data_IF_163173085641
#
_entry.id   IF_163173085641
#
_cell.length_a   1.000
_cell.length_b   1.000
_cell.length_c   1.000
_cell.angle_alpha   90.00
_cell.angle_beta   90.00
_cell.angle_gamma   90.00
#
_symmetry.space_group_name_H-M   'P 1'
#
loop_
_entity.id
_entity.type
_entity.pdbx_description
1 polymer ?
#
# COMPACT_ATOMS: atom_id res chain seq x y z
N UNK A 1 -14.64 36.19 -14.26
CA UNK A 1 -14.25 35.21 -14.28
C UNK A 1 -13.97 33.92 -13.40
N UNK A 2 -14.61 33.79 -12.66
CA UNK A 2 -13.88 33.12 -11.21
C UNK A 2 -13.67 31.62 -11.69
N UNK A 3 -12.42 31.10 -11.41
CA UNK A 3 -11.63 29.53 -11.73
C UNK A 3 -12.08 28.98 -9.97
N UNK A 4 -13.10 28.22 -10.27
CA UNK A 4 -13.41 27.21 -9.08
C UNK A 4 -12.10 26.25 -9.15
N UNK A 5 -11.10 26.46 -8.29
CA UNK A 5 -9.81 25.42 -8.36
C UNK A 5 -10.60 24.60 -6.80
N UNK A 6 -11.35 23.24 -7.19
CA UNK A 6 -11.65 22.58 -6.57
C UNK A 6 -9.96 21.87 -5.83
N UNK A 7 -9.88 21.68 -4.77
CA UNK A 7 -9.31 21.87 -4.19
C UNK A 7 -8.77 19.77 -3.96
N UNK A 8 -8.13 19.43 -4.95
CA UNK A 8 -8.17 18.12 -4.97
C UNK A 8 -7.78 17.00 -4.02
N UNK A 9 -7.13 17.24 -3.23
CA UNK A 9 -7.28 17.03 -2.20
C UNK A 9 -8.44 16.19 -0.92
N UNK A 10 -9.13 17.73 -0.95
CA UNK A 10 -10.36 17.40 -0.39
C UNK A 10 -11.36 16.75 -1.05
N UNK A 11 -11.32 16.46 -2.44
CA UNK A 11 -12.39 15.60 -3.10
C UNK A 11 -11.88 14.01 -2.98
N UNK A 12 -10.67 13.91 -2.81
CA UNK A 12 -9.90 12.38 -2.14
C UNK A 12 -10.06 11.95 -0.65
N UNK A 13 -10.40 12.69 -0.20
CA UNK A 13 -10.80 12.41 1.37
C UNK A 13 -12.57 12.36 1.57
N UNK A 14 -12.99 13.33 1.06
CA UNK A 14 -14.95 13.68 1.18
C UNK A 14 -15.72 12.44 0.69
N UNK A 15 -15.32 12.00 -0.20
CA UNK A 15 -16.28 10.82 -0.59
C UNK A 15 -16.36 9.67 -0.19
N UNK A 16 -16.83 9.63 0.35
CA UNK A 16 -17.39 8.17 0.90
C UNK A 16 -17.47 7.17 -0.29
N UNK A 17 -16.63 6.35 -0.37
CA UNK A 17 -16.75 4.76 -1.49
C UNK A 17 -17.79 3.89 -0.83
N UNK A 18 -19.34 4.16 -1.00
CA UNK A 18 -20.07 3.24 -1.15
C UNK A 18 -19.84 2.62 -2.44
N UNK A 19 -19.44 1.56 -2.12
CA UNK A 19 -19.22 0.60 -3.10
C UNK A 19 -19.97 -1.08 -2.07
N UNK A 20 -20.91 -1.62 -2.72
CA UNK A 20 -21.27 -2.83 -1.86
C UNK A 20 -20.91 -3.58 -2.20
N UNK A 21 -19.66 -3.99 -3.16
CA UNK A 21 -18.89 -4.75 -3.31
C UNK A 21 -17.45 -4.66 -2.50
N UNK A 22 -16.88 -3.32 -1.93
CA UNK A 22 -16.66 -3.24 -0.86
C UNK A 22 -16.40 -4.06 0.36
N UNK A 23 -17.87 -4.11 0.64
CA UNK A 23 -18.24 -4.92 1.56
C UNK A 23 -18.49 -6.27 1.81
N UNK A 24 -18.44 -6.54 0.77
CA UNK A 24 -18.72 -8.05 0.14
C UNK A 24 -17.34 -8.78 0.12
N UNK A 25 -15.74 -8.57 0.06
CA UNK A 25 -14.97 -8.71 0.33
C UNK A 25 -14.60 -9.62 1.32
N UNK A 26 -15.74 -10.42 1.57
CA UNK A 26 -15.18 -12.04 1.88
C UNK A 26 -14.31 -13.09 1.25
N UNK A 27 -13.25 -12.65 1.71
CA UNK A 27 -11.87 -13.89 1.05
C UNK A 27 -12.72 -14.97 2.12
N UNK A 28 -12.65 -16.20 1.69
CA UNK A 28 -12.74 -17.67 2.17
C UNK A 28 -12.58 -17.75 3.29
N UNK A 29 -13.50 -18.50 4.16
CA UNK A 29 -12.85 -18.39 5.64
C UNK A 29 -12.56 -19.35 5.94
N UNK A 30 -11.81 -20.42 4.94
CA UNK A 30 -12.21 -22.13 4.59
C UNK A 30 -10.68 -22.42 4.62
N UNK A 31 -9.66 -22.07 5.53
CA UNK A 31 -8.80 -22.63 6.08
C UNK A 31 -7.91 -22.39 7.23
N UNK A 32 -8.33 -23.20 8.33
CA UNK A 32 -7.91 -22.74 9.38
C UNK A 32 -6.84 -23.88 9.66
N UNK A 33 -5.77 -22.71 9.08
CA UNK A 33 -4.36 -22.80 10.16
C UNK A 33 -4.06 -21.38 10.82
N UNK A 34 -3.20 -21.66 11.45
CA UNK A 34 -3.31 -20.42 13.05
C UNK A 34 -2.87 -19.52 12.00
N UNK A 35 -3.00 -18.94 11.22
CA UNK A 35 -2.29 -17.60 10.68
C UNK A 35 -2.21 -16.59 11.78
N UNK A 36 -0.99 -16.05 12.34
CA UNK A 36 -0.69 -14.64 12.60
C UNK A 36 -1.48 -13.63 11.91
N UNK A 37 -1.85 -13.72 10.75
CA UNK A 37 -2.56 -12.84 9.99
C UNK A 37 -4.09 -12.67 9.54
N UNK A 38 -4.75 -12.12 9.35
CA UNK A 38 -6.00 -11.88 8.40
C UNK A 38 -5.88 -12.42 6.69
N UNK A 39 -4.64 -11.82 6.56
CA UNK A 39 -4.15 -11.69 5.11
C UNK A 39 -2.56 -11.74 5.15
N UNK A 40 -2.79 -12.84 4.05
CA UNK A 40 -0.98 -12.92 3.47
C UNK A 40 -0.94 -12.94 2.30
N UNK A 41 0.51 -12.27 1.89
CA UNK A 41 0.86 -11.98 0.57
C UNK A 41 2.43 -12.41 0.38
N UNK A 42 1.93 -13.42 -1.30
CA UNK A 42 3.86 -12.79 -1.78
C UNK A 42 4.63 -11.55 -1.73
N UNK A 43 5.62 -11.23 -0.98
CA UNK A 43 6.42 -9.80 -1.63
C UNK A 43 7.66 -10.47 -1.98
N UNK A 44 7.97 -9.61 -2.59
CA UNK A 44 9.60 -9.87 -3.22
C UNK A 44 10.77 -10.09 -2.54
N UNK A 45 11.79 -10.73 -1.74
CA UNK A 45 12.54 -10.58 -0.59
C UNK A 45 13.70 -9.89 -1.29
N UNK A 46 13.75 -9.08 -0.64
CA UNK A 46 15.35 -8.00 -0.99
C UNK A 46 16.51 -8.28 -0.85
N UNK A 47 16.56 -9.84 0.49
CA UNK A 47 17.74 -10.20 1.19
C UNK A 47 18.05 -11.42 0.21
N UNK A 48 17.44 -11.86 -0.86
CA UNK A 48 16.98 -12.98 -1.66
C UNK A 48 16.87 -13.06 -2.80
N UNK A 49 17.40 -12.52 -4.24
CA UNK A 49 17.11 -11.95 -5.29
C UNK A 49 16.39 -13.24 -5.51
N UNK A 50 15.67 -13.27 -6.25
CA UNK A 50 14.62 -14.01 -7.14
C UNK A 50 13.32 -14.91 -6.17
N UNK A 51 13.59 -14.53 -4.50
CA UNK A 51 12.60 -15.24 -4.19
C UNK A 51 11.86 -14.65 -3.33
N UNK A 52 10.64 -14.92 -2.76
CA UNK A 52 9.29 -14.57 -2.01
C UNK A 52 9.42 -14.63 -0.65
N UNK A 53 9.23 -14.19 0.40
CA UNK A 53 8.78 -14.07 1.04
C UNK A 53 7.44 -13.94 1.83
N UNK A 54 6.63 -14.36 2.92
CA UNK A 54 5.07 -14.55 3.28
C UNK A 54 5.25 -12.99 4.19
N UNK A 55 4.10 -12.01 3.64
CA UNK A 55 4.01 -10.90 4.66
C UNK A 55 2.48 -11.04 4.78
N UNK A 56 1.68 -10.34 6.02
CA UNK A 56 0.67 -10.56 5.85
C UNK A 56 0.40 -9.25 7.35
N UNK A 57 -1.41 -8.89 6.93
CA UNK A 57 -2.37 -7.95 7.87
C UNK A 57 -2.32 -8.64 8.89
N UNK A 58 -2.29 -8.02 10.37
CA UNK A 58 -2.86 -9.05 11.97
C UNK A 58 -4.04 -8.30 11.56
N UNK A 59 -4.60 -9.26 12.05
CA UNK A 59 -6.16 -9.43 12.78
C UNK A 59 -6.67 -8.02 13.40
N UNK A 60 -5.76 -7.77 14.25
CA UNK A 60 -5.90 -6.26 14.76
C UNK A 60 -6.26 -5.08 14.09
N UNK A 61 -4.77 -4.95 12.95
CA UNK A 61 -4.65 -4.04 12.07
C UNK A 61 -6.27 -4.21 11.18
N UNK A 62 -6.30 -5.01 10.76
CA UNK A 62 -7.85 -5.48 9.63
C UNK A 62 -9.24 -4.86 10.33
N UNK A 63 -9.54 -5.34 11.51
CA UNK A 63 -10.43 -4.90 12.57
C UNK A 63 -9.96 -2.90 12.60
N UNK A 64 -9.05 -3.01 12.98
CA UNK A 64 -8.96 -1.18 13.27
C UNK A 64 -9.39 -0.61 11.81
N UNK A 65 -8.95 -1.21 10.62
CA UNK A 65 -9.62 -0.50 9.43
C UNK A 65 -11.08 -0.83 8.63
N UNK A 66 -11.47 -1.89 9.04
CA UNK A 66 -12.62 -1.92 8.71
C UNK A 66 -13.93 -1.50 9.80
N UNK A 67 -13.27 -1.51 11.14
CA UNK A 67 -14.34 -0.94 12.05
C UNK A 67 -14.41 0.48 12.20
N UNK A 68 -13.08 1.12 11.66
CA UNK A 68 -13.26 2.62 11.56
C UNK A 68 -13.69 3.24 10.49
N UNK A 69 -14.72 2.64 9.24
CA UNK A 69 -14.84 3.12 8.30
C UNK A 69 -13.78 3.66 7.50
N UNK A 70 -12.79 3.08 7.38
CA UNK A 70 -11.66 3.65 6.46
C UNK A 70 -11.75 2.06 5.28
N UNK A 71 -12.94 2.36 4.44
CA UNK A 71 -13.32 2.01 3.76
C UNK A 71 -12.67 1.84 2.15
N UNK A 72 -11.67 3.32 2.16
CA UNK A 72 -10.68 3.48 1.23
C UNK A 72 -8.89 2.82 1.31
N UNK A 73 -8.62 2.78 2.82
CA UNK A 73 -7.56 1.43 2.84
C UNK A 73 -7.80 0.01 3.02
N UNK A 74 -9.07 -0.49 3.07
CA UNK A 74 -9.64 -1.87 2.64
C UNK A 74 -9.58 -1.93 0.95
N UNK A 75 -10.11 -1.16 0.67
CA UNK A 75 -10.17 -0.79 -0.96
C UNK A 75 -8.47 -1.17 -1.73
N UNK A 76 -7.74 -0.28 -1.19
CA UNK A 76 -6.76 -0.28 -1.42
C UNK A 76 -5.75 -1.91 -1.56
N UNK A 77 -6.44 -2.85 -0.76
CA UNK A 77 -5.53 -4.09 -0.41
C UNK A 77 -4.97 -5.05 -1.66
N UNK A 78 -5.99 -4.55 -2.85
CA UNK A 78 -5.20 -5.36 -4.03
C UNK A 78 -3.95 -4.38 -4.27
N UNK A 79 -3.71 -3.09 -4.07
CA UNK A 79 -2.97 -2.58 -4.55
C UNK A 79 -1.36 -2.90 -3.69
N UNK A 80 -2.08 -3.03 -2.42
CA UNK A 80 -1.14 -3.31 -1.55
C UNK A 80 -0.33 -4.92 -2.05
N UNK A 81 -1.37 -5.96 -2.94
CA UNK A 81 -0.92 -7.09 -3.49
C UNK A 81 0.27 -6.49 -4.43
N UNK A 82 -0.34 -5.68 -5.27
CA UNK A 82 0.57 -5.46 -6.35
C UNK A 82 1.78 -5.07 -6.09
N UNK A 83 1.94 -3.94 -5.40
CA UNK A 83 3.56 -3.34 -5.06
C UNK A 83 3.96 -4.27 -4.33
N UNK A 84 3.69 -4.97 -3.80
CA UNK A 84 4.62 -6.19 -2.50
C UNK A 84 5.31 -6.86 -3.67
N UNK A 85 4.53 -7.81 -4.80
CA UNK A 85 4.69 -8.50 -5.76
C UNK A 85 5.72 -7.86 -6.85
N UNK A 86 5.05 -6.85 -7.36
CA UNK A 86 5.74 -5.51 -8.53
C UNK A 86 6.79 -4.49 -7.87
N UNK A 87 7.20 -4.15 -7.09
CA UNK A 87 8.06 -2.84 -6.43
C UNK A 87 8.81 -2.31 -7.60
N UNK A 88 8.51 -0.56 -7.92
CA UNK A 88 9.72 -0.31 -8.17
C UNK A 88 11.15 0.19 -7.67
N UNK A 89 10.93 0.55 -6.36
CA UNK A 89 12.05 0.35 -5.75
C UNK A 89 11.89 -0.64 -4.10
N UNK A 90 12.59 -0.74 -3.16
CA UNK A 90 12.66 -1.12 -1.80
C UNK A 90 13.83 -0.52 -1.32
N UNK A 91 12.77 0.07 0.03
CA UNK A 91 14.08 0.97 0.99
C UNK A 91 14.20 0.20 2.44
N UNK A 92 15.33 0.16 3.25
CA UNK A 92 14.89 -0.23 4.43
C UNK A 92 15.55 0.95 5.37
N UNK A 93 14.31 0.77 6.47
CA UNK A 93 14.36 1.78 7.48
C UNK A 93 13.23 2.04 7.22
N UNK A 94 12.67 3.13 8.50
CA UNK A 94 11.20 3.77 8.47
C UNK A 94 11.23 4.91 9.39
N UNK A 95 10.58 6.19 8.58
CA UNK A 95 10.27 7.09 8.99
C UNK A 95 8.58 7.27 9.76
N UNK A 96 8.98 6.92 11.05
CA UNK A 96 7.88 7.31 12.32
C UNK A 96 8.72 7.73 12.82
N UNK A 97 8.74 8.96 13.65
CA UNK A 97 9.62 9.58 14.53
C UNK A 97 9.29 8.59 16.10
N UNK A 98 10.06 8.24 16.38
CA UNK A 98 10.36 7.00 17.51
C UNK A 98 10.31 5.79 17.49
N UNK A 99 10.04 5.47 16.22
CA UNK A 99 10.20 4.15 15.79
C UNK A 99 11.69 3.34 14.78
N UNK A 100 12.59 2.40 15.99
CA UNK A 100 13.59 2.50 15.24
C UNK A 100 13.73 1.22 14.23
N UNK A 101 12.91 0.38 13.94
CA UNK A 101 12.55 -1.25 13.81
C UNK A 101 12.92 -1.31 12.53
N UNK A 102 13.80 -2.55 11.68
CA UNK A 102 14.18 -2.97 10.65
C UNK A 102 13.16 -3.36 9.61
N UNK A 103 12.29 -1.81 8.94
CA UNK A 103 11.53 -2.01 8.28
C UNK A 103 11.60 -1.68 6.65
N UNK A 104 10.89 -2.74 6.20
CA UNK A 104 11.03 -2.37 4.10
C UNK A 104 9.81 -1.28 4.13
N UNK A 105 10.29 -1.21 2.85
CA UNK A 105 9.10 0.36 2.27
C UNK A 105 9.23 0.03 0.93
N UNK A 106 7.99 -1.35 0.79
CA UNK A 106 7.87 -1.48 -1.34
C UNK A 106 7.63 0.21 -1.41
N UNK A 107 8.04 0.19 -2.72
CA UNK A 107 7.66 1.61 -3.69
C UNK A 107 7.27 0.98 -4.37
N UNK A 108 5.70 1.30 -4.85
CA UNK A 108 4.93 0.75 -6.24
C UNK A 108 4.61 2.03 -7.04
N UNK A 109 4.27 2.01 -8.64
CA UNK A 109 3.63 3.10 -8.91
C UNK A 109 2.54 2.30 -9.73
N UNK A 110 1.36 1.86 -8.74
CA UNK A 110 -0.13 1.51 -10.05
C UNK A 110 -0.55 2.68 -10.72
N UNK A 111 -0.74 2.25 -11.80
CA UNK A 111 -1.83 3.33 -12.98
C UNK A 111 -2.78 3.80 -12.43
N UNK A 112 -3.69 2.46 -11.52
CA UNK A 112 -5.15 3.17 -11.66
C UNK A 112 -5.61 2.70 -9.85
N UNK A 113 -6.27 3.53 -9.02
CA UNK A 113 -6.80 2.93 -7.95
C UNK A 113 -7.81 2.54 -7.86
N UNK A 114 -8.82 1.23 -7.23
CA UNK A 114 -9.80 0.84 -7.06
C UNK A 114 -10.42 -0.26 -8.27
N UNK A 115 -9.16 -0.15 -9.25
CA UNK A 115 -9.73 -0.81 -10.76
C UNK A 115 -10.06 -2.25 -10.38
N UNK A 116 -9.24 -3.08 -9.49
CA UNK A 116 -9.33 -4.41 -9.27
C UNK A 116 -10.69 -4.84 -8.52
N UNK A 117 -11.40 -3.83 -7.63
CA UNK A 117 -12.21 -3.90 -6.95
C UNK A 117 -13.58 -3.76 -7.29
N UNK A 118 -13.50 -2.15 -7.44
CA UNK A 118 -14.85 -1.49 -8.09
C UNK A 118 -14.68 -1.07 -9.51
N UNK A 119 -14.36 -1.48 -10.41
CA UNK A 119 -14.08 -0.95 -12.06
C UNK A 119 -14.78 0.14 -12.37
N UNK A 120 -16.11 0.11 -11.39
CA UNK A 120 -17.22 1.38 -12.18
C UNK A 120 -16.52 2.50 -11.39
N UNK A 121 -15.57 2.65 -10.19
CA UNK A 121 -14.88 3.89 -9.64
C UNK A 121 -13.43 3.63 -9.65
N UNK A 122 -12.80 3.16 -10.88
CA UNK A 122 -11.43 3.76 -11.42
C UNK A 122 -11.32 4.98 -11.25
N UNK A 123 -10.40 5.10 -10.55
CA UNK A 123 -9.75 6.81 -10.01
C UNK A 123 -8.38 6.27 -10.88
N UNK A 124 -7.93 7.10 -11.89
CA UNK A 124 -6.38 7.38 -11.76
C UNK A 124 -5.49 7.59 -10.73
N UNK A 125 -4.30 7.22 -10.89
CA UNK A 125 -3.51 7.27 -9.39
C UNK A 125 -3.32 8.89 -9.56
N UNK A 126 -3.30 9.36 -8.12
CA UNK A 126 -2.96 11.14 -8.31
C UNK A 126 -1.78 11.25 -8.61
N UNK A 127 -1.67 12.59 -9.22
CA UNK A 127 -0.74 12.69 -10.26
C UNK A 127 0.74 13.33 -8.95
N UNK A 128 2.32 12.62 -9.12
CA UNK A 128 3.01 13.01 -8.94
C UNK A 128 3.49 12.08 -7.51
N UNK A 129 2.60 10.69 -7.43
CA UNK A 129 2.53 9.92 -6.18
C UNK A 129 2.41 8.51 -6.54
N UNK A 130 3.35 7.92 -5.35
CA UNK A 130 3.79 6.21 -5.67
C UNK A 130 2.80 5.61 -4.00
N UNK A 131 2.85 4.75 -4.30
CA UNK A 131 2.11 4.29 -3.23
C UNK A 131 3.21 3.55 -2.40
N UNK A 132 2.77 3.05 -1.62
CA UNK A 132 4.15 2.77 -0.31
C UNK A 132 3.35 1.59 0.55
N UNK A 133 3.99 0.41 0.40
CA UNK A 133 3.48 -0.69 1.15
C UNK A 133 4.91 -0.92 2.37
N UNK A 134 4.32 -0.76 3.56
CA UNK A 134 4.98 -0.58 4.60
C UNK A 134 5.01 -2.00 5.70
N UNK A 135 6.24 -2.36 5.80
CA UNK A 135 6.33 -4.24 6.27
C UNK A 135 7.64 -4.10 7.38
N UNK A 136 6.80 -4.64 8.72
CA UNK A 136 7.95 -4.96 9.79
C UNK A 136 9.19 -6.14 9.26
N UNK A 137 9.93 -6.46 9.92
CA UNK A 137 10.95 -7.26 10.14
C UNK A 137 10.80 -8.42 10.38
N UNK A 138 9.47 -8.68 10.93
CA UNK A 138 8.67 -9.70 11.03
C UNK A 138 7.58 -10.57 10.16
N UNK A 139 7.75 -9.34 9.00
CA UNK A 139 6.38 -9.63 7.70
C UNK A 139 5.03 -8.78 8.19
N UNK A 140 4.90 -7.83 9.38
CA UNK A 140 4.21 -7.43 9.41
C UNK A 140 3.85 -6.35 8.43
N UNK A 141 2.57 -5.96 7.90
CA UNK A 141 2.22 -5.23 7.07
C UNK A 141 1.21 -4.11 8.02
N UNK A 142 2.08 -2.76 8.54
CA UNK A 142 1.63 -1.92 9.73
C UNK A 142 1.13 -0.37 8.79
N UNK A 143 1.63 0.02 7.59
CA UNK A 143 0.74 0.76 6.78
C UNK A 143 0.85 0.79 5.48
N UNK A 144 -0.32 1.35 4.68
CA UNK A 144 0.17 1.40 3.34
C UNK A 144 -0.72 2.93 3.03
N UNK A 145 -0.33 3.65 1.88
CA UNK A 145 -0.09 5.23 1.71
C UNK A 145 0.54 5.39 0.38
N UNK A 146 -0.16 6.62 0.01
CA UNK A 146 0.23 7.63 -1.37
C UNK A 146 0.78 8.42 -0.65
N UNK A 147 2.46 8.81 -1.10
CA UNK A 147 2.85 9.74 -0.65
C UNK A 147 3.37 10.47 -2.33
N UNK A 148 3.92 11.75 -2.29
CA UNK A 148 4.53 12.23 -3.57
C UNK A 148 6.07 11.85 -3.27
N UNK A 149 6.27 11.73 -4.72
CA UNK A 149 7.92 11.65 -4.44
C UNK A 149 8.59 12.67 -5.55
N UNK A 150 9.96 12.85 -4.63
CA UNK A 150 11.21 14.11 -5.43
C UNK A 150 10.75 13.89 -7.20
N UNK A 151 10.73 14.92 -7.79
CA UNK A 151 11.08 15.03 -9.08
C UNK A 151 11.98 14.56 -10.05
N UNK A 152 11.35 14.05 -10.86
CA UNK A 152 12.00 13.08 -11.75
C UNK A 152 12.83 11.72 -10.93
N UNK A 153 12.60 11.53 -9.51
CA UNK A 153 13.18 10.15 -8.58
C UNK A 153 11.72 9.65 -7.87
N UNK A 154 11.01 8.70 -8.60
CA UNK A 154 10.29 7.78 -7.99
C UNK A 154 10.36 6.67 -6.83
N UNK A 155 11.84 6.52 -6.34
CA UNK A 155 12.67 5.91 -5.48
C UNK A 155 12.59 6.55 -4.38
N UNK A 156 12.60 7.74 -4.21
CA UNK A 156 12.63 8.82 -3.07
C UNK A 156 11.27 9.29 -2.81
N UNK A 157 10.33 8.66 -2.38
CA UNK A 157 9.26 9.19 -1.40
C UNK A 157 9.06 10.72 -0.45
N UNK A 158 8.74 11.27 -0.50
CA UNK A 158 8.89 12.60 0.83
C UNK A 158 8.31 12.40 1.73
N UNK A 159 9.15 12.48 2.79
CA UNK A 159 9.40 12.05 3.83
C UNK A 159 9.19 10.31 4.44
N UNK A 160 9.62 10.02 3.79
CA UNK A 160 10.44 8.97 3.65
C UNK A 160 11.93 8.60 3.77
N UNK A 161 12.16 8.63 5.09
CA UNK A 161 13.45 7.99 5.13
C UNK A 161 13.72 6.59 4.85
N UNK A 162 15.46 6.13 4.91
CA UNK A 162 15.64 5.27 4.66
C UNK A 162 16.78 4.79 3.34
N UNK A 163 17.63 3.52 3.53
CA UNK A 163 18.37 3.46 2.39
C UNK A 163 17.61 2.53 1.11
N UNK A 164 17.79 2.55 -0.06
CA UNK A 164 17.47 2.41 -1.49
C UNK A 164 18.62 0.77 -1.07
N UNK A 165 17.74 -0.07 -0.97
CA UNK A 165 18.15 -1.47 -1.13
C UNK A 165 18.08 -2.39 -1.83
N UNK A 166 17.31 -1.78 -2.97
CA UNK A 166 16.38 -2.77 -4.02
C UNK A 166 15.92 -1.85 -5.01
N UNK A 167 16.51 -2.16 -6.34
CA UNK A 167 15.60 -1.27 -7.48
C UNK A 167 15.74 -2.57 -8.39
N UNK A 168 14.80 -2.49 -10.13
CA UNK A 168 14.73 -3.20 -11.14
C UNK A 168 16.19 -2.58 -11.52
N UNK A 169 17.08 -3.78 -12.17
CA UNK A 169 17.73 -3.44 -13.15
C UNK A 169 17.56 -2.39 -14.08
N UNK A 170 17.75 -1.35 -14.18
CA UNK A 170 17.71 -0.30 -15.57
C UNK A 170 18.22 -1.14 -16.65
N UNK A 171 18.01 -1.49 -17.06
CA UNK A 171 18.21 -2.28 -18.75
C UNK A 171 18.56 -0.69 -19.71
#
# INVERSE_FOLDING_TARGET
MGFIVYNLAEIWDSKRIDCPKLRDLRLNKDMWTMSRWHWEFSALDPNNPGSEWTVGIAESHYRCIRNAGHDKAHARILLVKEVLETPVAIRKGWSRQGKSDDCLTYIGKPAIDYHKICPEICVPAPPGMVFLVFVTGGGTIDEWTWRKHKEGDITAPDDVEGELIWQPNQT
#
